data_IF_290216214373
#
_entry.id   IF_290216214373
#
_cell.length_a   1.000
_cell.length_b   1.000
_cell.length_c   1.000
_cell.angle_alpha   90.00
_cell.angle_beta   90.00
_cell.angle_gamma   90.00
#
_symmetry.space_group_name_H-M   'P 1'
#
loop_
_entity.id
_entity.type
_entity.pdbx_description
1 polymer ?
#
# COMPACT_ATOMS: atom_id res chain seq x y z
N UNK A 1 -46.98 60.32 -37.48
CA UNK A 1 -46.60 59.80 -37.66
C UNK A 1 -46.50 58.73 -36.13
N UNK A 2 -47.06 57.43 -36.90
CA UNK A 2 -47.14 56.68 -36.13
C UNK A 2 -45.95 55.35 -35.59
N UNK A 3 -45.59 55.30 -34.80
CA UNK A 3 -44.70 54.53 -34.14
C UNK A 3 -45.13 53.09 -33.71
N UNK A 4 -44.67 51.84 -35.14
CA UNK A 4 -45.01 50.76 -34.57
C UNK A 4 -43.92 50.67 -33.62
N UNK A 5 -44.28 49.91 -32.15
CA UNK A 5 -43.56 48.68 -31.40
C UNK A 5 -43.48 47.65 -31.94
N UNK A 6 -42.17 46.86 -32.20
CA UNK A 6 -42.10 45.60 -32.43
C UNK A 6 -41.96 45.12 -31.21
N UNK A 7 -42.78 44.10 -30.98
CA UNK A 7 -43.06 42.91 -30.27
C UNK A 7 -41.70 42.15 -30.11
N UNK A 8 -40.66 41.58 -29.70
CA UNK A 8 -39.68 41.14 -29.41
C UNK A 8 -40.03 39.90 -29.38
N UNK A 9 -40.39 38.61 -30.13
CA UNK A 9 -40.71 37.25 -29.51
C UNK A 9 -39.63 36.45 -28.09
N UNK A 10 -40.37 37.00 -26.72
CA UNK A 10 -39.13 36.43 -25.87
C UNK A 10 -38.72 35.26 -26.42
N UNK A 11 -37.70 34.81 -26.21
CA UNK A 11 -36.57 33.28 -26.07
C UNK A 11 -36.96 32.45 -24.96
N UNK A 12 -37.99 31.89 -24.53
CA UNK A 12 -38.49 31.06 -23.67
C UNK A 12 -37.44 30.45 -24.37
N UNK A 13 -36.11 30.47 -23.66
CA UNK A 13 -35.04 29.05 -23.75
C UNK A 13 -35.51 28.48 -22.20
N UNK A 14 -36.15 27.78 -22.26
CA UNK A 14 -36.08 26.53 -21.47
C UNK A 14 -35.35 25.93 -20.32
N UNK A 15 -36.14 26.76 -18.96
CA UNK A 15 -35.13 26.80 -18.02
C UNK A 15 -35.52 25.09 -17.43
N UNK A 16 -36.68 24.34 -18.37
CA UNK A 16 -36.54 22.70 -17.80
C UNK A 16 -35.38 21.61 -18.42
N UNK A 17 -34.73 21.98 -19.66
CA UNK A 17 -34.08 21.44 -20.51
C UNK A 17 -32.65 21.33 -19.86
N UNK A 18 -31.73 22.07 -19.22
CA UNK A 18 -30.63 22.11 -18.13
C UNK A 18 -30.57 21.17 -17.07
N UNK A 19 -32.30 21.59 -16.25
CA UNK A 19 -32.48 20.13 -15.17
C UNK A 19 -32.58 18.93 -15.31
N UNK A 20 -33.10 18.32 -16.38
CA UNK A 20 -33.42 17.30 -17.23
C UNK A 20 -31.42 16.75 -17.45
N UNK A 21 -30.94 17.63 -18.23
CA UNK A 21 -29.85 17.26 -18.84
C UNK A 21 -28.83 16.94 -17.41
N UNK A 22 -28.67 17.65 -16.17
CA UNK A 22 -28.36 17.23 -14.78
C UNK A 22 -29.07 16.08 -14.24
N UNK A 23 -29.62 15.89 -14.19
CA UNK A 23 -30.83 14.62 -13.66
C UNK A 23 -29.85 13.63 -14.29
N UNK A 24 -29.36 13.28 -15.65
CA UNK A 24 -29.26 12.16 -16.41
C UNK A 24 -27.93 12.19 -16.20
N UNK A 25 -27.52 12.44 -16.04
CA UNK A 25 -25.85 13.52 -15.95
C UNK A 25 -25.32 12.84 -14.25
N UNK A 26 -26.34 13.17 -13.31
CA UNK A 26 -26.13 12.56 -12.24
C UNK A 26 -26.47 11.08 -11.51
N UNK A 27 -27.41 10.90 -12.64
CA UNK A 27 -27.68 9.37 -12.60
C UNK A 27 -26.72 8.52 -13.46
N UNK A 28 -26.42 9.01 -14.32
CA UNK A 28 -25.23 7.91 -15.01
C UNK A 28 -23.96 7.95 -14.06
N UNK A 29 -23.59 9.44 -13.20
CA UNK A 29 -22.48 9.06 -11.97
C UNK A 29 -23.13 8.42 -11.12
N UNK A 30 -24.14 8.45 -10.59
CA UNK A 30 -24.49 7.80 -9.33
C UNK A 30 -24.05 5.94 -9.91
N UNK A 31 -24.86 5.69 -11.34
CA UNK A 31 -24.75 4.47 -12.04
C UNK A 31 -22.96 3.87 -12.11
N UNK A 32 -22.07 4.75 -12.70
CA UNK A 32 -20.84 4.45 -12.43
C UNK A 32 -20.59 3.80 -10.56
N UNK A 33 -21.11 5.03 -9.90
CA UNK A 33 -20.19 5.11 -8.81
C UNK A 33 -20.86 3.72 -7.83
N UNK A 34 -21.90 2.92 -8.28
CA UNK A 34 -23.12 1.87 -7.57
C UNK A 34 -22.35 0.55 -8.05
N UNK A 35 -21.83 0.34 -9.77
CA UNK A 35 -21.46 -0.21 -10.55
C UNK A 35 -20.16 -0.80 -9.71
N UNK A 36 -19.18 0.28 -9.92
CA UNK A 36 -17.69 0.22 -9.86
C UNK A 36 -17.44 0.46 -8.23
N UNK A 37 -17.91 1.28 -7.56
CA UNK A 37 -17.68 1.78 -6.17
C UNK A 37 -18.23 0.91 -5.13
N UNK A 38 -19.44 0.91 -5.11
CA UNK A 38 -20.04 -0.13 -4.12
C UNK A 38 -19.54 -1.44 -3.92
N UNK A 39 -18.48 -2.38 -3.29
CA UNK A 39 -17.62 -3.66 -2.66
C UNK A 39 -19.07 -3.92 -2.45
N UNK A 40 -19.13 -5.57 -2.62
CA UNK A 40 -19.77 -6.35 -1.77
C UNK A 40 -19.43 -6.04 -0.30
N UNK A 41 -20.71 -7.05 0.59
CA UNK A 41 -20.04 -7.15 2.01
C UNK A 41 -18.50 -7.22 1.83
N UNK A 42 -17.74 -7.07 3.07
CA UNK A 42 -16.49 -6.87 3.30
C UNK A 42 -16.14 -8.46 3.59
N UNK A 43 -16.84 -9.36 4.08
CA UNK A 43 -17.14 -10.66 4.45
C UNK A 43 -16.51 -11.60 2.81
N UNK A 44 -17.41 -11.33 1.36
CA UNK A 44 -17.40 -11.49 0.51
C UNK A 44 -16.23 -11.17 -0.51
N UNK A 45 -15.62 -10.25 0.13
CA UNK A 45 -13.84 -9.92 -0.33
C UNK A 45 -13.32 -10.69 0.71
N UNK A 46 -13.12 -10.65 1.43
CA UNK A 46 -12.08 -11.62 2.47
C UNK A 46 -12.29 -12.85 2.13
N UNK A 47 -13.49 -13.32 1.81
CA UNK A 47 -13.74 -14.85 1.63
C UNK A 47 -12.80 -15.21 -0.16
N UNK A 48 -13.22 -14.23 -1.09
CA UNK A 48 -12.03 -14.16 -2.19
C UNK A 48 -10.95 -14.06 -2.32
N UNK A 49 -10.43 -13.07 -1.26
CA UNK A 49 -8.74 -13.45 -0.98
C UNK A 49 -8.34 -14.47 -0.65
N UNK A 50 -8.85 -15.28 0.54
CA UNK A 50 -8.53 -16.78 1.13
C UNK A 50 -8.62 -17.52 -0.09
N UNK A 51 -9.52 -17.21 -0.63
CA UNK A 51 -9.66 -18.61 -1.50
C UNK A 51 -8.27 -18.19 -2.35
N UNK A 52 -7.85 -17.32 -2.87
CA UNK A 52 -6.99 -17.43 -3.86
C UNK A 52 -5.53 -17.74 -3.04
N UNK A 53 -5.75 -17.25 -1.61
CA UNK A 53 -3.97 -17.66 -1.05
C UNK A 53 -4.19 -19.03 -1.02
N UNK A 54 -5.24 -20.00 -0.51
CA UNK A 54 -5.36 -21.39 -0.81
C UNK A 54 -5.45 -22.21 -2.09
N UNK A 55 -5.68 -21.76 -3.17
CA UNK A 55 -5.60 -22.09 -4.49
C UNK A 55 -4.27 -21.69 -5.01
N UNK A 56 -3.11 -20.73 -4.20
CA UNK A 56 -1.72 -20.60 -4.83
C UNK A 56 -0.95 -21.68 -4.01
N UNK A 57 -1.51 -22.05 -2.52
CA UNK A 57 -0.59 -22.92 -1.57
C UNK A 57 -0.94 -24.51 -1.77
N UNK A 58 -1.88 -24.63 -3.00
CA UNK A 58 -2.00 -26.14 -3.60
C UNK A 58 -1.82 -26.70 -4.04
N UNK A 59 -0.97 -25.49 -5.21
CA UNK A 59 0.14 -25.78 -6.46
C UNK A 59 1.50 -25.46 -6.31
N UNK A 60 1.89 -25.01 -4.93
CA UNK A 60 3.28 -24.79 -4.55
C UNK A 60 3.76 -25.81 -3.41
N UNK A 61 3.20 -27.34 -3.16
CA UNK A 61 4.05 -28.27 -2.02
C UNK A 61 5.31 -28.16 -1.82
N UNK A 62 6.42 -27.48 -2.44
CA UNK A 62 7.31 -27.94 -2.64
C UNK A 62 8.28 -26.09 -2.54
N UNK A 63 7.68 -25.66 -2.56
CA UNK A 63 8.26 -23.83 -2.50
C UNK A 63 7.33 -22.84 -1.62
N UNK A 64 7.50 -23.09 -0.50
CA UNK A 64 6.94 -22.24 0.67
C UNK A 64 7.45 -20.46 0.43
N UNK A 65 6.19 -20.31 -0.64
CA UNK A 65 6.48 -18.96 -1.59
C UNK A 65 4.85 -18.35 -1.48
N UNK A 66 4.21 -17.50 -0.93
CA UNK A 66 3.70 -16.53 -1.14
C UNK A 66 4.51 -15.31 -1.69
N UNK A 67 5.28 -15.24 -2.49
CA UNK A 67 5.94 -14.23 -3.83
C UNK A 67 4.52 -14.57 -4.94
N UNK A 68 3.49 -13.56 -4.95
CA UNK A 68 3.14 -13.17 -6.71
C UNK A 68 3.79 -13.61 -7.38
N UNK A 69 4.47 -14.58 -8.20
CA UNK A 69 4.87 -14.78 -9.58
C UNK A 69 6.29 -13.96 -9.32
N UNK A 70 7.46 -14.93 -8.62
CA UNK A 70 8.86 -14.58 -8.83
C UNK A 70 9.43 -15.08 -10.52
N UNK A 71 8.70 -15.75 -11.32
CA UNK A 71 9.10 -15.73 -12.85
C UNK A 71 8.62 -15.17 -13.63
N UNK A 72 8.17 -14.13 -13.29
CA UNK A 72 8.42 -12.82 -14.24
C UNK A 72 9.15 -11.75 -14.25
N UNK A 73 10.09 -12.03 -13.37
CA UNK A 73 11.19 -11.26 -12.64
C UNK A 73 12.25 -11.71 -13.46
N UNK A 74 12.76 -12.86 -13.32
CA UNK A 74 13.98 -13.08 -14.64
C UNK A 74 13.96 -13.24 -16.16
N UNK A 75 13.07 -12.42 -16.85
CA UNK A 75 12.74 -12.10 -17.84
C UNK A 75 13.03 -10.70 -18.59
N UNK A 76 12.96 -10.11 -17.36
CA UNK A 76 13.45 -8.43 -18.14
C UNK A 76 15.18 -8.03 -17.49
N UNK A 77 15.56 -8.74 -16.53
CA UNK A 77 16.98 -8.39 -16.25
C UNK A 77 18.11 -9.48 -17.06
N UNK A 78 17.98 -9.47 -18.20
CA UNK A 78 19.30 -9.90 -18.57
C UNK A 78 19.98 -9.66 -19.41
N UNK A 79 20.45 -8.47 -19.43
CA UNK A 79 21.51 -7.58 -20.24
C UNK A 79 22.47 -7.24 -19.24
N UNK A 80 23.66 -7.52 -19.41
CA UNK A 80 24.84 -7.35 -18.90
C UNK A 80 25.61 -7.22 -17.68
N UNK A 81 26.67 -8.24 -17.19
CA UNK A 81 28.21 -8.24 -16.91
C UNK A 81 28.37 -8.50 -15.02
N UNK A 82 28.81 -9.34 -14.81
CA UNK A 82 29.46 -9.20 -13.66
C UNK A 82 29.27 -10.59 -12.42
N UNK A 83 30.15 -11.57 -12.26
CA UNK A 83 29.86 -12.50 -11.69
C UNK A 83 29.92 -12.59 -10.37
N UNK A 84 29.12 -11.05 -9.55
CA UNK A 84 29.38 -11.15 -8.25
C UNK A 84 27.75 -12.27 -7.84
N UNK A 85 28.30 -13.15 -7.61
CA UNK A 85 27.65 -13.91 -6.66
C UNK A 85 26.85 -13.58 -5.24
N UNK A 86 25.54 -13.31 -6.22
CA UNK A 86 24.61 -12.56 -5.15
C UNK A 86 24.02 -13.03 -4.28
N UNK A 87 24.42 -12.86 -3.01
CA UNK A 87 23.84 -13.93 -1.80
C UNK A 87 22.25 -12.45 -1.91
N UNK A 88 21.28 -14.26 -1.86
CA UNK A 88 19.92 -14.44 -2.13
C UNK A 88 19.86 -13.84 -0.25
N UNK A 89 18.16 -13.49 -0.12
CA UNK A 89 18.09 -13.34 1.21
C UNK A 89 17.72 -14.76 2.09
N UNK A 90 17.28 -15.73 1.57
CA UNK A 90 16.99 -17.23 1.33
C UNK A 90 18.24 -17.60 2.14
N UNK A 91 19.31 -17.28 1.89
CA UNK A 91 21.04 -17.90 2.52
C UNK A 91 20.94 -17.29 4.30
N UNK A 92 20.27 -15.99 4.16
CA UNK A 92 21.34 -15.42 5.35
C UNK A 92 19.97 -16.24 6.81
N UNK A 93 20.49 -16.26 7.97
CA UNK A 93 19.52 -17.36 8.87
C UNK A 93 18.44 -16.51 9.22
N UNK A 94 18.66 -15.57 9.60
CA UNK A 94 18.08 -14.13 10.44
C UNK A 94 16.56 -13.54 9.69
N UNK A 95 16.91 -13.96 8.40
CA UNK A 95 15.58 -13.94 6.98
C UNK A 95 14.24 -15.03 7.55
N UNK A 96 15.65 -15.96 7.77
CA UNK A 96 14.59 -17.89 7.35
C UNK A 96 13.41 -17.49 8.85
N UNK A 97 14.76 -17.22 10.13
CA UNK A 97 14.07 -16.96 11.18
C UNK A 97 12.79 -15.88 11.32
N UNK A 98 13.08 -14.87 11.17
CA UNK A 98 11.65 -14.16 11.26
C UNK A 98 10.61 -14.19 9.80
N UNK A 99 11.16 -14.99 8.80
CA UNK A 99 9.71 -15.07 7.99
C UNK A 99 8.84 -16.21 8.68
N UNK A 100 9.85 -17.18 9.35
CA UNK A 100 9.34 -18.35 10.19
C UNK A 100 7.99 -17.80 11.46
N UNK A 101 8.45 -16.93 11.52
CA UNK A 101 7.96 -16.26 13.22
C UNK A 101 6.45 -15.65 12.43
N UNK A 102 7.13 -14.32 11.31
CA UNK A 102 6.08 -14.13 10.77
C UNK A 102 5.05 -14.91 10.19
N UNK A 103 5.03 -15.87 9.49
CA UNK A 103 4.45 -16.92 8.94
C UNK A 103 3.44 -17.61 9.95
N UNK A 104 3.88 -17.83 11.02
CA UNK A 104 2.92 -18.47 12.14
C UNK A 104 1.99 -17.48 12.80
N UNK A 105 2.62 -16.12 12.67
CA UNK A 105 1.72 -15.44 13.51
C UNK A 105 0.68 -15.12 12.30
N UNK A 106 0.68 -14.75 11.00
CA UNK A 106 -0.11 -15.21 10.43
C UNK A 106 -1.42 -15.64 10.22
N UNK A 107 -1.02 -17.25 9.99
CA UNK A 107 -1.85 -18.61 10.20
C UNK A 107 -2.43 -18.71 11.19
N UNK A 108 -1.70 -18.53 12.89
CA UNK A 108 -2.40 -18.52 13.94
C UNK A 108 -3.28 -17.51 14.26
N UNK A 109 -3.65 -16.53 13.45
CA UNK A 109 -4.87 -15.50 13.43
C UNK A 109 -5.75 -15.61 12.29
N UNK A 110 -5.56 -16.14 11.53
CA UNK A 110 -6.24 -16.95 10.38
C UNK A 110 -6.47 -14.91 9.47
N UNK A 111 -5.12 -14.70 9.58
CA UNK A 111 -5.17 -13.47 8.66
C UNK A 111 -4.85 -13.53 7.12
N UNK A 112 -5.31 -12.76 6.62
CA UNK A 112 -4.94 -12.66 4.81
C UNK A 112 -3.90 -11.71 4.51
N UNK A 113 -2.46 -12.30 4.40
CA UNK A 113 -1.28 -11.40 4.22
C UNK A 113 -1.58 -10.61 2.85
N UNK A 114 -1.46 -9.67 2.96
CA UNK A 114 -1.40 -8.96 1.52
C UNK A 114 0.24 -8.35 1.25
N UNK A 115 1.22 -8.20 2.02
CA UNK A 115 2.64 -8.02 1.66
C UNK A 115 3.63 -8.11 2.96
N UNK A 116 4.54 -8.35 2.73
CA UNK A 116 5.89 -7.73 3.59
C UNK A 116 6.89 -7.10 3.35
N UNK A 117 6.71 -6.39 4.83
CA UNK A 117 7.56 -5.34 5.42
C UNK A 117 9.36 -5.84 5.95
N UNK A 118 10.31 -5.30 5.28
CA UNK A 118 11.55 -5.82 5.00
C UNK A 118 12.83 -4.31 5.93
N UNK A 119 13.79 -5.05 6.19
CA UNK A 119 14.63 -4.14 7.25
C UNK A 119 15.23 -3.54 6.27
N UNK A 120 15.84 -4.24 5.11
CA UNK A 120 16.72 -3.61 3.86
C UNK A 120 16.26 -3.18 2.97
N UNK A 121 16.67 -2.18 2.15
CA UNK A 121 16.11 -2.15 0.67
C UNK A 121 16.98 -2.77 -0.13
N UNK A 122 18.37 -2.96 -0.02
CA UNK A 122 19.01 -3.35 -0.83
C UNK A 122 19.13 -5.18 -1.10
N UNK A 123 18.95 -6.28 -1.80
CA UNK A 123 19.03 -7.52 -1.85
C UNK A 123 20.27 -7.94 -0.76
N UNK A 124 20.33 -9.21 0.10
CA UNK A 124 20.92 -10.10 0.41
C UNK A 124 21.17 -9.59 1.84
N UNK A 125 20.69 -8.65 2.37
CA UNK A 125 20.45 -8.38 3.85
C UNK A 125 19.22 -8.05 4.10
N UNK A 126 18.08 -8.63 3.84
CA UNK A 126 16.98 -8.10 4.32
C UNK A 126 16.33 -9.36 5.40
N UNK A 127 16.08 -8.54 6.52
CA UNK A 127 14.73 -9.65 7.62
C UNK A 127 13.88 -8.91 7.49
N UNK A 128 12.91 -9.60 7.82
CA UNK A 128 11.16 -9.46 7.99
C UNK A 128 10.84 -8.73 9.16
N UNK A 129 10.33 -7.94 9.15
CA UNK A 129 9.95 -6.68 10.16
C UNK A 129 8.75 -6.88 10.35
N UNK A 130 7.68 -7.23 9.38
CA UNK A 130 6.92 -7.18 9.15
C UNK A 130 5.86 -7.54 8.60
N UNK A 131 4.36 -7.02 8.36
CA UNK A 131 3.22 -7.73 7.33
C UNK A 131 2.34 -7.01 7.51
N UNK A 132 1.99 -6.80 5.98
CA UNK A 132 0.64 -5.96 6.05
C UNK A 132 -1.00 -7.23 5.99
N UNK A 133 -1.83 -6.94 6.15
CA UNK A 133 -2.63 -7.89 6.43
C UNK A 133 -3.93 -7.04 6.07
N UNK A 134 -4.84 -8.00 5.71
CA UNK A 134 -6.35 -7.04 5.20
C UNK A 134 -7.49 -7.77 5.90
N UNK A 135 -8.35 -6.44 6.43
CA UNK A 135 -9.19 -6.61 7.65
C UNK A 135 -10.56 -6.41 6.95
N UNK A 136 -11.75 -7.03 7.67
CA UNK A 136 -13.02 -6.25 7.29
C UNK A 136 -13.01 -4.78 7.93
N UNK A 137 -13.58 -3.50 7.17
CA UNK A 137 -13.69 -2.30 7.98
C UNK A 137 -14.96 -2.17 8.18
N UNK A 138 -15.69 -2.92 9.92
CA UNK A 138 -17.26 -2.42 9.93
C UNK A 138 -17.36 -1.19 10.20
N UNK A 139 -16.48 -0.03 10.73
CA UNK A 139 -16.82 0.88 11.06
C UNK A 139 -17.29 2.02 9.30
N UNK A 140 -16.88 1.82 8.39
CA UNK A 140 -17.02 2.24 7.45
C UNK A 140 -17.13 1.64 6.33
N UNK A 141 -17.68 0.38 5.95
CA UNK A 141 -17.89 -0.39 5.21
C UNK A 141 -16.20 -1.39 4.12
N UNK A 142 -16.50 -2.29 4.03
CA UNK A 142 -15.33 -2.56 2.45
C UNK A 142 -14.56 -3.18 3.70
N UNK A 143 -12.65 -3.02 3.29
CA UNK A 143 -11.82 -3.39 3.67
C UNK A 143 -10.66 -2.61 4.32
N UNK A 144 -9.69 -2.51 5.18
CA UNK A 144 -8.45 -1.96 5.53
C UNK A 144 -7.81 -3.16 5.72
N UNK A 145 -6.63 -1.97 5.78
CA UNK A 145 -4.98 -2.64 5.70
C UNK A 145 -4.50 -2.73 7.20
N UNK A 146 -4.15 -3.60 7.58
CA UNK A 146 -3.57 -3.38 9.35
C UNK A 146 -1.96 -3.55 9.04
N UNK A 147 -1.20 -2.79 9.17
CA UNK A 147 0.02 -2.97 9.42
C UNK A 147 0.78 -3.38 10.58
N UNK A 148 1.18 -4.57 10.81
CA UNK A 148 2.21 -4.70 11.68
C UNK A 148 3.59 -4.64 11.60
N UNK A 149 4.51 -3.53 12.32
CA UNK A 149 5.76 -3.49 12.61
C UNK A 149 6.84 -3.90 13.46
N UNK A 150 7.73 -4.40 13.56
CA UNK A 150 8.68 -4.70 14.85
C UNK A 150 9.64 -4.88 14.44
N UNK A 151 10.81 -3.55 14.64
CA UNK A 151 11.78 -3.02 14.25
C UNK A 151 12.57 -2.42 15.93
N UNK A 152 14.11 -2.34 15.65
CA UNK A 152 14.88 -1.62 16.97
C UNK A 152 16.12 -0.65 15.84
N UNK A 153 16.38 -0.04 16.80
CA UNK A 153 17.20 1.05 16.26
C UNK A 153 18.61 0.62 16.80
N UNK A 154 19.41 0.71 16.17
CA UNK A 154 20.80 0.49 16.88
C UNK A 154 21.52 1.76 17.21
N UNK A 155 21.33 2.75 17.03
CA UNK A 155 21.76 4.13 17.15
C UNK A 155 20.07 5.59 17.80
N UNK A 156 21.11 6.00 18.77
CA UNK A 156 19.62 7.65 19.24
C UNK A 156 19.73 8.10 18.11
N UNK A 157 18.27 8.57 17.76
CA UNK A 157 18.01 9.30 16.77
C UNK A 157 17.31 10.58 17.38
N UNK A 158 17.70 12.01 17.34
CA UNK A 158 17.18 12.95 17.16
C UNK A 158 16.39 13.77 16.76
N UNK A 159 16.19 13.23 15.06
CA UNK A 159 15.36 13.72 14.11
C UNK A 159 16.42 13.07 12.42
N UNK A 160 15.33 13.31 11.70
CA UNK A 160 15.81 13.18 10.14
C UNK A 160 14.83 13.14 9.22
N UNK A 161 15.32 12.59 8.08
CA UNK A 161 13.96 12.93 7.04
C UNK A 161 13.56 11.35 6.67
N UNK A 162 12.51 11.55 6.24
CA UNK A 162 11.30 9.85 5.92
C UNK A 162 10.71 10.28 4.65
N UNK A 163 11.74 9.36 3.60
CA UNK A 163 11.27 9.26 2.49
C UNK A 163 10.34 7.95 2.33
N UNK A 164 9.43 8.63 1.46
CA UNK A 164 8.69 7.40 0.43
C UNK A 164 8.52 7.14 -0.78
N UNK A 165 9.34 6.40 -1.32
CA UNK A 165 9.42 6.18 -3.05
C UNK A 165 8.12 4.98 -2.85
N UNK A 166 7.10 5.29 -3.96
CA UNK A 166 6.12 3.96 -4.50
C UNK A 166 6.47 4.28 -5.98
N UNK A 167 6.40 2.96 -6.35
CA UNK A 167 6.61 2.83 -7.51
C UNK A 167 5.14 1.84 -8.45
N UNK A 168 4.79 2.05 -9.45
CA UNK A 168 3.19 1.47 -10.12
C UNK A 168 3.98 0.74 -11.60
N UNK A 169 4.01 -0.74 -11.43
CA UNK A 169 4.58 -1.08 -12.82
C UNK A 169 6.04 -0.83 -13.51
N UNK A 170 6.78 -0.17 -12.44
CA UNK A 170 8.46 0.14 -12.41
C UNK A 170 8.34 2.26 -13.01
N UNK A 171 7.15 2.45 -12.62
CA UNK A 171 7.01 3.71 -13.06
C UNK A 171 6.57 4.79 -11.30
N UNK A 172 7.32 5.85 -11.61
CA UNK A 172 6.96 6.34 -10.35
C UNK A 172 5.24 6.82 -9.74
N UNK A 173 5.19 6.81 -9.12
CA UNK A 173 3.63 6.76 -8.95
C UNK A 173 3.86 7.91 -7.31
N UNK A 174 4.65 7.71 -6.39
CA UNK A 174 4.43 8.63 -5.70
C UNK A 174 5.75 8.99 -5.08
N UNK A 175 6.36 9.57 -4.39
CA UNK A 175 8.07 10.33 -4.01
C UNK A 175 7.20 11.34 -2.78
N UNK A 176 7.83 11.31 -1.39
CA UNK A 176 7.83 12.36 -0.61
C UNK A 176 8.46 12.12 0.46
N UNK A 177 8.89 13.40 1.00
CA UNK A 177 9.99 13.25 2.06
C UNK A 177 9.23 14.51 3.15
N UNK A 178 9.50 13.62 4.27
CA UNK A 178 9.17 14.53 5.46
C UNK A 178 9.91 14.53 6.41
N UNK A 179 9.86 15.72 7.38
CA UNK A 179 10.91 15.28 8.39
C UNK A 179 10.53 14.54 9.66
N UNK A 180 11.33 13.43 10.35
CA UNK A 180 10.63 12.30 10.94
C UNK A 180 10.07 12.78 12.34
N UNK A 181 9.89 13.99 12.85
CA UNK A 181 9.82 14.62 13.94
C UNK A 181 8.59 15.36 14.08
N UNK A 182 8.27 15.76 12.63
CA UNK A 182 6.60 16.11 12.54
C UNK A 182 5.74 15.98 11.84
N UNK A 183 5.75 14.76 11.01
CA UNK A 183 4.90 14.16 10.48
C UNK A 183 3.69 13.48 11.59
N UNK A 184 3.81 13.55 12.57
CA UNK A 184 2.77 13.41 13.48
C UNK A 184 2.30 13.81 14.54
N UNK A 185 3.00 15.25 14.87
CA UNK A 185 2.79 15.83 16.01
C UNK A 185 1.47 16.24 16.51
N UNK A 186 0.89 16.16 15.58
CA UNK A 186 -0.92 16.86 16.06
C UNK A 186 -1.80 15.17 15.66
N UNK A 187 -1.15 14.63 15.52
CA UNK A 187 -2.08 13.48 15.33
C UNK A 187 -2.27 12.42 16.54
N UNK A 188 -3.25 11.94 16.99
CA UNK A 188 -3.64 11.38 18.65
C UNK A 188 -2.52 9.69 18.44
N UNK A 189 -2.59 9.50 17.31
CA UNK A 189 -2.82 7.73 16.72
C UNK A 189 -0.74 8.20 15.95
N UNK A 190 0.00 8.77 16.79
CA UNK A 190 1.42 9.45 16.28
C UNK A 190 2.20 8.53 16.31
N UNK A 191 3.20 7.80 15.24
CA UNK A 191 3.54 6.92 15.28
C UNK A 191 5.47 7.05 15.50
N UNK A 192 5.74 8.16 14.59
CA UNK A 192 7.11 8.87 15.20
C UNK A 192 7.12 9.66 16.39
N UNK A 193 7.74 8.66 17.58
CA UNK A 193 8.53 9.64 18.51
C UNK A 193 9.96 10.23 18.48
N UNK A 194 10.22 11.45 18.43
CA UNK A 194 11.86 12.06 18.87
C UNK A 194 11.71 12.24 20.40
N UNK A 195 12.69 11.93 20.96
CA UNK A 195 14.10 10.69 20.32
C UNK A 195 13.91 10.05 20.47
N UNK A 196 14.36 8.69 19.39
CA UNK A 196 14.69 7.75 19.49
C UNK A 196 15.48 6.80 20.75
N UNK A 197 15.42 6.15 21.00
CA UNK A 197 16.34 5.23 22.21
C UNK A 197 16.99 4.13 21.38
N UNK A 198 18.62 4.03 21.74
CA UNK A 198 19.34 3.54 20.99
C UNK A 198 18.78 1.53 21.79
N UNK A 199 18.65 0.66 20.71
CA UNK A 199 18.59 -0.77 21.32
C UNK A 199 16.69 -1.12 21.81
N UNK A 200 16.42 0.04 21.83
CA UNK A 200 14.74 0.32 22.09
C UNK A 200 13.99 -0.61 21.02
N UNK A 201 13.23 -1.36 21.41
CA UNK A 201 12.28 -2.14 20.69
C UNK A 201 10.64 -1.59 20.70
N UNK A 202 10.39 -1.48 18.66
CA UNK A 202 8.92 -0.78 18.55
C UNK A 202 8.00 -1.68 17.94
N UNK A 203 7.29 -1.89 18.69
CA UNK A 203 6.19 -2.58 17.93
C UNK A 203 5.12 -1.32 18.24
N UNK A 204 4.62 -1.56 16.15
CA UNK A 204 3.72 -0.77 15.63
C UNK A 204 2.49 -1.39 15.13
N UNK A 205 0.94 -1.30 15.05
CA UNK A 205 -0.10 -1.51 14.64
C UNK A 205 -0.75 -0.35 14.24
N UNK A 206 -0.73 -0.12 13.02
CA UNK A 206 -1.69 0.75 12.40
C UNK A 206 -3.09 0.26 11.25
N UNK A 207 -3.64 0.70 11.13
CA UNK A 207 -4.98 0.35 10.61
C UNK A 207 -4.86 1.84 9.57
N UNK A 208 -5.32 0.94 7.73
CA UNK A 208 -5.07 2.34 6.99
C UNK A 208 -6.12 1.60 5.92
N UNK A 209 -6.94 2.84 5.47
CA UNK A 209 -8.28 2.58 4.93
C UNK A 209 -7.56 2.55 3.63
N UNK A 210 -8.65 1.18 2.53
CA UNK A 210 -7.56 0.38 1.60
C UNK A 210 -8.92 1.29 0.77
N UNK A 211 -7.79 2.27 -0.37
CA UNK A 211 -9.13 3.01 -1.67
C UNK A 211 -9.81 1.77 -1.87
N UNK A 212 -11.41 2.46 -2.31
CA UNK A 212 -12.46 1.17 -2.95
C UNK A 212 -12.00 0.84 -4.54
N UNK A 213 -10.58 1.20 -4.67
CA UNK A 213 -9.94 0.65 -6.21
C UNK A 213 -8.56 0.96 -6.03
N UNK A 214 -8.07 -0.67 -6.12
CA UNK A 214 -5.79 -0.52 -6.31
C UNK A 214 -6.44 -1.07 -7.74
N UNK A 215 -5.64 -0.52 -8.74
CA UNK A 215 -5.57 -0.97 -10.22
C UNK A 215 -4.54 -2.14 -9.77
N UNK A 216 -5.05 -3.40 -10.58
CA UNK A 216 -4.12 -4.41 -10.90
C UNK A 216 -2.63 -4.41 -11.13
N UNK A 217 -1.46 -4.90 -10.92
CA UNK A 217 -0.28 -4.57 -11.24
C UNK A 217 0.62 -4.86 -10.11
N UNK A 218 2.44 -4.16 -10.36
CA UNK A 218 2.66 -4.62 -9.53
C UNK A 218 3.41 -2.71 -8.85
N UNK A 219 3.11 -3.42 -7.63
CA UNK A 219 3.63 -1.49 -6.59
C UNK A 219 4.73 -2.31 -5.51
N UNK A 220 5.96 -1.78 -5.85
CA UNK A 220 7.34 -1.41 -5.28
C UNK A 220 7.01 -0.46 -3.99
N UNK A 221 7.12 -0.67 -2.32
CA UNK A 221 7.51 0.62 -1.60
C UNK A 221 8.55 0.78 -1.23
N UNK A 222 9.82 1.61 -1.22
CA UNK A 222 10.25 1.90 -0.26
C UNK A 222 10.45 3.23 0.54
N UNK A 223 10.93 3.07 1.98
CA UNK A 223 10.49 3.85 2.79
C UNK A 223 11.90 3.71 3.37
N UNK A 224 12.40 5.08 3.71
CA UNK A 224 14.04 4.86 4.31
C UNK A 224 14.04 6.24 5.00
N UNK A 225 14.69 6.57 6.60
CA UNK A 225 15.09 7.07 7.28
C UNK A 225 16.66 7.73 7.08
N UNK A 226 16.31 8.92 7.15
CA UNK A 226 17.86 9.41 7.12
C UNK A 226 17.95 10.08 8.58
N UNK A 227 19.56 10.34 8.88
CA UNK A 227 19.54 11.11 10.12
C UNK A 227 19.98 12.75 9.67
N UNK A 228 20.15 13.40 11.17
CA UNK A 228 20.60 14.62 10.21
C UNK A 228 21.68 15.21 9.69
N UNK A 229 22.67 14.08 9.89
CA UNK A 229 23.94 13.86 8.52
C UNK A 229 23.51 13.32 7.56
N UNK A 230 22.47 12.95 6.63
CA UNK A 230 22.16 12.50 5.76
C UNK A 230 22.28 10.80 5.20
N UNK A 231 22.69 10.07 6.37
CA UNK A 231 23.15 8.80 6.79
C UNK A 231 22.10 7.96 6.60
N UNK A 232 21.31 6.94 5.83
CA UNK A 232 20.40 6.26 5.82
C UNK A 232 20.71 5.05 7.25
N UNK A 233 19.77 5.35 8.18
CA UNK A 233 19.65 4.64 9.21
C UNK A 233 18.58 3.34 9.44
N UNK A 234 17.19 3.47 8.45
CA UNK A 234 16.47 2.54 8.21
C UNK A 234 15.82 2.75 6.91
N UNK A 235 16.05 1.18 6.28
CA UNK A 235 15.02 1.07 5.03
C UNK A 235 14.34 0.04 4.66
N UNK A 236 12.54 0.46 5.13
CA UNK A 236 11.83 -0.53 4.61
C UNK A 236 11.79 -0.81 3.11
N UNK A 237 11.38 -1.86 2.51
CA UNK A 237 11.07 -2.29 1.77
C UNK A 237 9.77 -3.29 1.62
N UNK A 238 9.53 -3.28 0.49
CA UNK A 238 7.70 -3.72 0.44
C UNK A 238 7.52 -4.24 -1.17
N UNK A 239 6.80 -5.28 -1.79
CA UNK A 239 6.17 -5.25 -3.07
C UNK A 239 4.91 -6.30 -2.45
N UNK A 240 4.14 -5.53 -3.95
CA UNK A 240 2.92 -5.71 -3.46
C UNK A 240 2.13 -6.27 -4.59
N UNK A 241 1.61 -7.62 -5.37
CA UNK A 241 1.46 -7.87 -7.00
C UNK A 241 0.35 -8.23 -6.80
N UNK A 242 -1.48 -7.28 -7.77
CA UNK A 242 -2.53 -7.60 -7.73
C UNK A 242 -3.63 -7.76 -8.72
#
# INVERSE_FOLDING_TARGET
MGIKRICNPGVMYTRRIPAALLFIFCCMIFSVYVTYFNHGPPEDIMARNRQQQHGAESDNEDKGLHVAKRDELNAVENEEGGDDEKIKDEDNPDFVESKKLWENFIKSNDYVSIGDLYSGCDEGDRVLVGKSIMLPDKENGGIKARIFLNFTFEEEYMGGEFVLEVKYNNKELYDNHWDMCILDENQPDRLIFCPYEANAQWSWVKDKKIPSYLPKGRYETKAYVTNQDDKRILCGYSLFIL
#
